data_IF_980328365680
#
_entry.id   IF_980328365680
#
_cell.length_a   1.000
_cell.length_b   1.000
_cell.length_c   1.000
_cell.angle_alpha   90.00
_cell.angle_beta   90.00
_cell.angle_gamma   90.00
#
_symmetry.space_group_name_H-M   'P 1'
#
loop_
_entity.id
_entity.type
_entity.pdbx_description
1 polymer ?
#
# COMPACT_ATOMS: atom_id res chain seq x y z
N UNK A 1 2.81 -6.49 27.55
CA UNK A 1 1.29 -6.38 27.64
C UNK A 1 0.59 -6.03 28.87
N UNK A 2 0.84 -4.85 28.69
CA UNK A 2 0.40 -3.75 29.63
C UNK A 2 -1.77 -3.76 29.52
N UNK A 3 -2.62 -3.54 30.23
CA UNK A 3 -3.55 -2.91 30.00
C UNK A 3 -4.30 -2.21 28.94
N UNK A 4 -3.19 -1.36 29.11
CA UNK A 4 -3.24 -0.25 27.69
C UNK A 4 -2.71 -0.63 26.12
N UNK A 5 -1.68 -1.08 26.33
CA UNK A 5 -1.18 -2.14 25.05
C UNK A 5 -2.16 -2.81 24.34
N UNK A 6 -2.73 -3.75 25.44
CA UNK A 6 -4.27 -4.71 24.74
C UNK A 6 -5.46 -3.60 23.95
N UNK A 7 -5.37 -2.34 24.33
CA UNK A 7 -6.68 -2.01 24.22
C UNK A 7 -6.11 -0.70 23.36
N UNK A 8 -5.00 -0.53 23.01
CA UNK A 8 -4.72 0.43 22.15
C UNK A 8 -3.17 0.48 21.34
N UNK A 9 -3.31 -1.10 21.16
CA UNK A 9 -2.05 -1.35 20.53
C UNK A 9 -0.87 -1.63 20.73
N UNK A 10 0.45 -2.11 19.90
CA UNK A 10 1.58 -1.40 20.55
C UNK A 10 1.59 -0.43 19.26
N UNK A 11 2.88 0.41 18.98
CA UNK A 11 3.78 1.41 18.60
C UNK A 11 3.76 0.57 17.08
N UNK A 12 4.28 -0.65 16.87
CA UNK A 12 4.78 -1.21 15.53
C UNK A 12 2.96 -1.23 15.11
N UNK A 13 1.92 -1.91 15.80
CA UNK A 13 0.34 -2.04 15.12
C UNK A 13 -0.21 -0.71 14.81
N UNK A 14 0.43 0.21 15.22
CA UNK A 14 -0.06 1.90 14.62
C UNK A 14 0.49 1.87 13.45
N UNK A 15 1.93 1.38 13.34
CA UNK A 15 2.78 2.05 11.87
C UNK A 15 2.17 1.20 10.78
N UNK A 16 1.53 -0.30 11.03
CA UNK A 16 1.46 -1.06 10.41
C UNK A 16 -0.25 -0.75 9.52
N UNK A 17 -1.04 -0.32 11.04
CA UNK A 17 -2.27 -0.02 10.62
C UNK A 17 -2.35 1.80 9.41
N UNK A 18 -1.23 2.58 9.46
CA UNK A 18 -1.03 3.21 8.98
C UNK A 18 -0.74 3.19 7.24
N UNK A 19 0.35 2.41 7.35
CA UNK A 19 0.43 2.03 5.96
C UNK A 19 -0.53 0.76 5.12
N UNK A 20 -1.37 0.28 5.87
CA UNK A 20 -2.36 -0.59 4.82
C UNK A 20 -3.00 -0.06 4.29
N UNK A 21 -3.53 1.12 4.33
CA UNK A 21 -4.58 1.62 3.50
C UNK A 21 -4.04 2.50 2.65
N UNK A 22 -2.52 2.35 2.25
CA UNK A 22 -1.97 2.89 1.28
C UNK A 22 -1.52 1.85 0.19
N UNK A 23 -1.40 0.63 0.74
CA UNK A 23 -1.29 -0.90 0.26
C UNK A 23 -2.26 -1.04 -0.49
N UNK A 24 -3.55 -0.92 -0.16
CA UNK A 24 -4.78 -1.18 -0.64
C UNK A 24 -5.27 -0.25 -1.69
N UNK A 25 -4.76 0.77 -1.46
CA UNK A 25 -4.90 1.99 -2.73
C UNK A 25 -3.76 1.49 -3.72
N UNK A 26 -2.58 0.89 -3.77
CA UNK A 26 -1.50 0.77 -4.62
C UNK A 26 -2.33 -0.72 -5.10
N UNK A 27 -3.10 -1.58 -4.66
CA UNK A 27 -3.58 -2.98 -5.36
C UNK A 27 -4.49 -2.80 -6.22
N UNK A 28 -5.37 -1.51 -5.96
CA UNK A 28 -6.44 -1.17 -6.29
C UNK A 28 -6.16 -0.12 -8.11
N UNK A 29 -4.78 -0.54 -8.35
CA UNK A 29 -4.27 0.08 -9.26
C UNK A 29 -3.55 -1.30 -10.04
N UNK A 30 -3.57 -2.68 -9.77
CA UNK A 30 -3.00 -3.29 -10.42
C UNK A 30 -3.79 -3.98 -11.77
N UNK A 31 -5.40 -3.62 -11.50
CA UNK A 31 -5.73 -4.18 -13.22
C UNK A 31 -5.05 -2.81 -13.60
N UNK A 32 -5.36 -1.75 -13.90
CA UNK A 32 -5.05 -0.80 -14.70
C UNK A 32 -3.51 -1.47 -15.03
N UNK A 33 -2.58 -1.59 -14.35
CA UNK A 33 -1.02 -1.80 -15.07
C UNK A 33 -1.18 -3.35 -15.69
N UNK A 34 -2.07 -3.72 -15.10
CA UNK A 34 -2.29 -4.97 -15.59
C UNK A 34 -2.33 -5.61 -17.53
N UNK A 35 -3.23 -4.42 -17.74
CA UNK A 35 -3.30 -4.08 -19.29
C UNK A 35 -2.43 -3.58 -19.88
N UNK A 36 -1.13 -2.76 -19.66
CA UNK A 36 -0.22 -2.55 -20.51
C UNK A 36 0.68 -3.19 -20.95
N UNK A 37 0.95 -2.89 -22.03
CA UNK A 37 1.91 -3.46 -22.86
C UNK A 37 3.48 -3.50 -22.07
N UNK A 38 4.27 -4.08 -22.28
CA UNK A 38 5.66 -3.75 -22.23
C UNK A 38 6.16 -1.84 -22.42
N UNK A 39 6.11 -2.08 -23.70
CA UNK A 39 6.39 -0.60 -23.83
C UNK A 39 5.25 0.54 -23.38
N UNK A 40 3.87 0.34 -22.97
CA UNK A 40 2.96 0.81 -22.30
C UNK A 40 3.91 1.38 -21.01
N UNK A 41 3.90 0.34 -20.25
CA UNK A 41 4.05 0.05 -18.91
C UNK A 41 6.10 0.86 -18.97
N UNK A 42 6.98 0.66 -20.05
CA UNK A 42 8.02 1.78 -19.88
C UNK A 42 7.56 2.84 -19.73
N UNK A 43 6.55 3.50 -21.01
CA UNK A 43 6.41 4.61 -20.86
C UNK A 43 5.72 5.21 -19.98
N UNK A 44 5.62 4.53 -18.78
CA UNK A 44 5.18 5.40 -17.41
C UNK A 44 6.25 5.80 -17.19
N UNK A 45 7.82 5.86 -17.53
CA UNK A 45 8.79 6.22 -16.53
C UNK A 45 9.08 7.74 -17.10
N UNK A 46 8.26 8.23 -17.80
CA UNK A 46 8.24 9.72 -19.01
C UNK A 46 7.24 9.98 -18.67
N UNK A 47 5.99 9.68 -18.60
CA UNK A 47 4.82 9.99 -17.43
C UNK A 47 5.03 10.88 -16.54
N UNK A 48 5.63 10.12 -15.60
CA UNK A 48 5.92 10.51 -14.31
C UNK A 48 7.08 11.78 -13.58
#
# INVERSE_FOLDING_TARGET
>A
MGLIEKIFGTHSEREVKRVLPIVDRIEALEPDMEKLSDGALRGKTDEF
#
